data_IF_044881238861
#
_entry.id   IF_044881238861
#
_cell.length_a   1.000
_cell.length_b   1.000
_cell.length_c   1.000
_cell.angle_alpha   90.00
_cell.angle_beta   90.00
_cell.angle_gamma   90.00
#
_symmetry.space_group_name_H-M   'P 1'
#
loop_
_entity.id
_entity.type
_entity.pdbx_description
1 polymer ?
#
# COMPACT_ATOMS: atom_id res chain seq x y z
N UNK A 1 0.82 3.93 3.48
CA UNK A 1 1.38 2.44 4.20
C UNK A 1 2.43 2.71 3.82
N UNK A 2 3.91 2.15 5.32
CA UNK A 2 4.95 2.80 5.29
C UNK A 2 5.76 1.76 5.30
N UNK A 3 6.91 1.02 5.01
CA UNK A 3 7.35 -0.65 5.62
C UNK A 3 8.74 -0.75 5.18
N UNK A 4 9.11 -1.75 5.92
CA UNK A 4 10.47 -2.59 5.40
C UNK A 4 9.81 -3.83 4.86
N UNK A 5 11.08 -4.41 4.13
CA UNK A 5 10.74 -5.50 3.48
C UNK A 5 10.48 -6.62 4.44
N UNK A 6 9.57 -7.58 3.89
CA UNK A 6 8.70 -8.81 4.49
C UNK A 6 7.91 -8.68 5.42
N UNK A 7 7.31 -7.69 5.91
CA UNK A 7 6.59 -7.33 6.73
C UNK A 7 5.45 -7.93 6.23
N UNK A 8 4.38 -8.37 5.13
CA UNK A 8 3.30 -8.06 4.94
C UNK A 8 2.56 -7.75 4.33
N UNK A 9 3.21 -6.58 4.01
CA UNK A 9 2.79 -5.28 2.58
C UNK A 9 1.26 -6.00 1.57
N UNK A 10 1.94 -6.93 1.13
CA UNK A 10 1.34 -7.53 -0.08
C UNK A 10 -0.23 -7.99 -0.03
N UNK A 11 0.07 -9.21 1.28
CA UNK A 11 -1.12 -9.63 1.66
C UNK A 11 -2.33 -8.80 2.14
N UNK A 12 -1.78 -7.73 2.82
CA UNK A 12 -2.87 -6.63 3.33
C UNK A 12 -3.36 -6.07 2.11
N UNK A 13 -2.23 -5.30 1.61
CA UNK A 13 -2.99 -5.07 0.28
C UNK A 13 -3.89 -5.81 -0.39
N UNK A 14 -3.67 -6.78 -0.88
CA UNK A 14 -4.79 -7.79 -1.52
C UNK A 14 -5.74 -8.31 -0.55
N UNK A 15 -5.28 -8.35 0.49
CA UNK A 15 -6.78 -8.45 1.34
C UNK A 15 -7.83 -7.52 1.45
N UNK A 16 -7.19 -6.06 1.55
CA UNK A 16 -7.75 -5.21 1.19
C UNK A 16 -8.74 -5.04 -0.37
N UNK A 17 -8.14 -5.32 -1.38
CA UNK A 17 -8.68 -5.39 -2.43
C UNK A 17 -9.74 -6.28 -2.73
N UNK A 18 -9.14 -7.40 -1.66
CA UNK A 18 -10.28 -8.79 -2.12
C UNK A 18 -11.76 -8.61 -0.97
N UNK A 19 -11.57 -8.21 0.04
CA UNK A 19 -12.44 -7.67 0.77
C UNK A 19 -13.61 -6.42 0.05
N UNK A 20 -12.67 -5.54 -0.92
CA UNK A 20 -13.56 -4.97 -1.30
C UNK A 20 -14.46 -5.57 -2.11
N UNK A 21 -14.01 -6.34 -3.17
CA UNK A 21 -14.63 -7.09 -4.44
C UNK A 21 -15.59 -8.33 -4.20
N UNK A 22 -15.53 -8.46 -2.79
CA UNK A 22 -16.46 -9.51 -2.04
C UNK A 22 -18.00 -8.32 -1.69
N UNK A 23 -17.33 -7.08 -1.85
CA UNK A 23 -18.68 -6.08 -1.09
C UNK A 23 -19.06 -5.63 -2.31
N UNK A 24 -18.73 -6.07 -3.50
CA UNK A 24 -19.37 -5.86 -4.81
C UNK A 24 -18.37 -4.43 -5.56
N UNK A 25 -17.01 -4.27 -4.73
CA UNK A 25 -16.43 -2.43 -5.18
C UNK A 25 -15.56 -3.48 -6.33
N UNK A 26 -15.28 -2.35 -7.29
CA UNK A 26 -14.04 -2.86 -7.99
C UNK A 26 -12.75 -2.38 -7.46
N UNK A 27 -11.80 -3.19 -7.87
CA UNK A 27 -10.77 -3.42 -7.05
C UNK A 27 -9.87 -3.71 -7.50
N UNK A 28 -8.50 -2.62 -7.54
CA UNK A 28 -6.95 -2.69 -8.67
C UNK A 28 -5.66 -2.79 -8.01
N UNK A 29 -4.69 -3.80 -8.21
CA UNK A 29 -3.93 -3.56 -7.87
C UNK A 29 -2.83 -3.31 -9.23
N UNK A 30 -2.29 -1.66 -8.53
CA UNK A 30 -1.39 -1.51 -9.85
C UNK A 30 0.51 -2.19 -8.96
N UNK A 31 0.69 -2.62 -10.07
CA UNK A 31 2.27 -3.42 -10.06
C UNK A 31 3.34 -2.51 -10.00
N UNK A 32 4.40 -2.25 -9.55
CA UNK A 32 5.52 -1.30 -10.16
C UNK A 32 6.78 -2.21 -10.10
N UNK A 33 6.89 -2.96 -9.43
CA UNK A 33 8.19 -3.82 -9.43
C UNK A 33 8.32 -5.47 -9.70
N UNK A 34 6.98 -5.52 -9.02
CA UNK A 34 6.78 -7.43 -9.62
C UNK A 34 5.57 -7.59 -10.52
N UNK A 35 6.30 -8.42 -11.47
CA UNK A 35 5.17 -8.48 -12.14
C UNK A 35 4.30 -9.29 -11.86
N UNK A 36 2.57 -9.01 -12.13
CA UNK A 36 1.76 -9.65 -11.66
C UNK A 36 1.11 -10.94 -11.46
N UNK A 37 2.08 -11.61 -13.05
CA UNK A 37 1.64 -13.08 -12.38
C UNK A 37 2.46 -13.84 -11.81
N UNK A 38 3.76 -13.40 -11.02
CA UNK A 38 4.30 -14.06 -9.55
C UNK A 38 3.25 -13.57 -8.52
N UNK A 39 2.88 -11.92 -8.74
CA UNK A 39 2.35 -12.12 -7.70
C UNK A 39 1.25 -12.85 -7.31
N UNK A 40 0.16 -12.98 -8.25
CA UNK A 40 -0.85 -13.75 -8.61
C UNK A 40 -0.74 -15.40 -8.03
N UNK A 41 0.76 -15.40 -8.04
CA UNK A 41 1.13 -17.37 -7.97
C UNK A 41 1.24 -16.84 -6.30
N UNK A 42 1.80 -15.99 -5.63
CA UNK A 42 1.94 -16.03 -4.47
C UNK A 42 0.55 -15.87 -3.57
N UNK A 43 -0.77 -15.41 -3.99
CA UNK A 43 -1.84 -15.12 -2.98
C UNK A 43 -2.53 -15.77 -3.70
N UNK A 44 -2.18 -16.81 -5.19
CA UNK A 44 -3.43 -17.80 -5.18
C UNK A 44 -3.47 -18.94 -4.27
N UNK A 45 -2.62 -19.56 -3.24
CA UNK A 45 -2.89 -20.12 -2.35
C UNK A 45 -3.51 -19.89 -0.98
N UNK A 46 -3.90 -18.95 -0.66
CA UNK A 46 -4.67 -18.27 0.03
C UNK A 46 -6.32 -18.56 0.28
N UNK A 47 -6.64 -19.15 1.54
CA UNK A 47 -8.09 -18.98 1.32
C UNK A 47 -9.64 -17.89 1.34
N UNK A 48 -8.64 -16.98 1.02
CA UNK A 48 -9.27 -15.58 1.13
C UNK A 48 -8.90 -15.24 -0.46
N UNK A 49 -8.47 -16.05 -1.17
CA UNK A 49 -8.33 -15.60 -2.58
C UNK A 49 -9.15 -16.03 -3.34
N UNK A 50 -10.13 -15.69 -4.23
CA UNK A 50 -11.14 -15.79 -4.95
C UNK A 50 -11.23 -15.84 -6.76
N UNK A 51 -10.63 -16.49 -7.03
CA UNK A 51 -10.28 -16.47 -8.53
C UNK A 51 -11.28 -15.86 -9.42
N UNK A 52 -12.56 -16.11 -8.91
CA UNK A 52 -13.69 -15.59 -9.32
C UNK A 52 -14.14 -14.23 -9.66
N UNK A 53 -13.59 -13.89 -8.52
CA UNK A 53 -13.45 -11.84 -8.41
C UNK A 53 -12.44 -11.47 -10.13
N UNK A 54 -11.70 -12.07 -9.66
CA UNK A 54 -10.73 -11.61 -11.52
C UNK A 54 -11.72 -11.93 -12.85
N UNK A 55 -12.10 -12.81 -12.76
CA UNK A 55 -12.85 -13.38 -13.49
C UNK A 55 -14.06 -12.35 -14.47
N UNK A 56 -14.53 -12.19 -13.11
CA UNK A 56 -15.69 -11.14 -12.94
C UNK A 56 -15.46 -9.80 -13.45
N UNK A 57 -13.99 -9.46 -13.29
CA UNK A 57 -13.68 -7.95 -13.50
C UNK A 57 -13.50 -7.24 -12.85
N UNK A 58 -14.01 -7.60 -11.50
CA UNK A 58 -13.89 -7.42 -9.96
C UNK A 58 -12.68 -7.00 -9.31
N UNK A 59 -11.89 -7.69 -9.70
CA UNK A 59 -10.36 -7.34 -9.01
C UNK A 59 -9.30 -7.57 -10.36
N UNK A 60 -9.00 -6.57 -10.24
CA UNK A 60 -7.88 -5.96 -11.54
C UNK A 60 -6.37 -6.00 -11.10
N UNK A 61 -5.31 -6.74 -11.96
CA UNK A 61 -4.07 -6.43 -11.62
C UNK A 61 -3.47 -5.87 -12.89
N UNK A 62 -2.75 -5.10 -12.95
CA UNK A 62 -1.99 -4.24 -13.87
C UNK A 62 -0.41 -4.33 -13.32
N UNK A 63 0.52 -4.35 -14.32
CA UNK A 63 1.80 -3.87 -14.48
C UNK A 63 1.89 -2.65 -14.62
N UNK A 64 2.41 -1.78 -14.26
CA UNK A 64 2.49 -0.46 -14.48
C UNK A 64 3.94 -0.17 -15.28
N UNK A 65 4.94 -0.88 -15.47
CA UNK A 65 5.84 -0.74 -16.56
C UNK A 65 5.19 -0.54 -17.87
N UNK A 66 4.04 -1.92 -17.71
CA UNK A 66 3.56 -2.05 -19.60
C UNK A 66 2.31 -0.59 -19.56
N UNK A 67 2.35 0.16 -18.65
CA UNK A 67 1.60 1.54 -18.99
C UNK A 67 2.32 2.65 -19.26
N UNK A 68 3.25 2.69 -18.82
CA UNK A 68 5.03 3.18 -19.29
C UNK A 68 5.15 3.11 -20.91
N UNK A 69 5.20 1.97 -21.23
CA UNK A 69 5.63 1.39 -22.55
C UNK A 69 4.30 2.19 -23.50
N UNK A 70 2.94 1.79 -23.17
CA UNK A 70 1.60 2.13 -24.09
C UNK A 70 2.15 4.30 -24.13
N UNK A 71 2.53 4.50 -22.88
CA UNK A 71 2.33 6.28 -22.79
C UNK A 71 3.54 7.00 -23.42
N UNK A 72 4.35 5.79 -23.64
CA UNK A 72 6.10 6.48 -24.26
C UNK A 72 6.28 7.39 -23.56
N UNK A 73 6.38 6.88 -21.90
CA UNK A 73 7.01 7.47 -20.97
C UNK A 73 8.13 6.79 -20.97
N UNK A 74 9.25 7.19 -20.58
CA UNK A 74 10.55 6.98 -20.15
C UNK A 74 10.88 6.15 -18.71
N UNK A 75 11.53 5.05 -18.70
CA UNK A 75 11.49 4.15 -17.42
C UNK A 75 12.06 4.83 -16.72
N UNK A 76 13.56 5.50 -16.89
CA UNK A 76 14.33 5.29 -16.12
C UNK A 76 14.23 6.55 -15.26
N UNK A 77 13.73 8.00 -15.80
CA UNK A 77 12.99 9.47 -15.35
C UNK A 77 12.23 9.92 -15.95
N UNK A 78 11.32 10.19 -15.10
CA UNK A 78 9.67 10.72 -15.35
C UNK A 78 10.43 12.32 -14.94
N UNK A 79 10.15 13.01 -16.26
CA UNK A 79 10.09 14.69 -16.16
C UNK A 79 8.74 15.08 -15.53
N UNK A 80 8.29 16.61 -15.30
CA UNK A 80 7.10 17.13 -14.71
C UNK A 80 5.98 16.90 -15.63
N UNK A 81 5.65 16.48 -17.04
CA UNK A 81 4.81 16.40 -17.35
C UNK A 81 4.32 15.02 -17.45
N UNK A 82 5.12 13.80 -17.58
CA UNK A 82 5.42 12.33 -17.60
C UNK A 82 4.97 12.27 -16.30
N UNK A 83 5.15 12.50 -15.00
CA UNK A 83 4.57 12.36 -14.30
C UNK A 83 3.45 12.80 -13.92
N UNK A 84 2.92 14.19 -14.21
CA UNK A 84 1.50 14.16 -14.52
C UNK A 84 0.58 13.49 -15.22
N UNK A 85 1.18 12.88 -16.37
CA UNK A 85 0.44 12.50 -17.66
C UNK A 85 -0.15 11.03 -16.54
N UNK A 86 1.05 9.98 -15.96
CA UNK A 86 1.00 9.31 -15.25
C UNK A 86 -0.21 9.57 -14.38
N UNK A 87 -0.15 10.09 -13.42
CA UNK A 87 -1.02 10.55 -12.49
C UNK A 87 -2.80 10.56 -12.85
N UNK A 88 -2.61 11.48 -14.45
CA UNK A 88 -3.86 11.62 -14.50
C UNK A 88 -4.48 10.00 -15.26
N UNK A 89 -3.56 9.61 -16.40
CA UNK A 89 -3.82 7.96 -16.41
C UNK A 89 -3.97 7.05 -15.36
N UNK A 90 -4.04 7.19 -14.26
CA UNK A 90 -4.35 6.17 -13.28
C UNK A 90 -5.18 6.76 -13.14
N UNK A 91 -5.65 7.71 -12.27
CA UNK A 91 -7.41 8.50 -12.22
C UNK A 91 -8.32 8.17 -13.45
N UNK A 92 -7.35 8.07 -14.81
CA UNK A 92 -8.41 7.60 -15.46
C UNK A 92 -8.97 6.45 -15.64
N UNK A 93 -7.72 5.72 -15.27
CA UNK A 93 -8.12 3.78 -15.30
C UNK A 93 -9.09 3.71 -14.02
N UNK A 94 -9.31 4.45 -13.06
CA UNK A 94 -10.04 4.39 -12.09
C UNK A 94 -11.45 4.92 -12.15
N UNK A 95 -11.64 5.95 -12.82
CA UNK A 95 -12.90 6.46 -13.21
C UNK A 95 -13.73 5.47 -14.04
N UNK A 96 -12.65 5.53 -15.18
CA UNK A 96 -13.37 4.63 -16.58
C UNK A 96 -14.01 2.71 -15.88
N UNK A 97 -12.93 2.08 -15.46
CA UNK A 97 -13.33 1.29 -14.64
C UNK A 97 -14.47 1.33 -13.05
N UNK A 98 -14.61 2.47 -12.56
CA UNK A 98 -15.44 2.26 -11.50
C UNK A 98 -14.79 2.09 -10.49
N UNK A 99 -13.32 2.37 -10.13
CA UNK A 99 -12.38 1.06 -8.80
C UNK A 99 -12.73 2.03 -7.82
N UNK A 100 -13.07 1.52 -6.47
CA UNK A 100 -13.50 2.13 -5.10
C UNK A 100 -12.18 1.88 -4.10
N UNK A 101 -11.41 0.50 -5.03
CA UNK A 101 -10.68 0.58 -4.02
C UNK A 101 -9.03 0.04 -5.15
N UNK A 102 -8.30 1.01 -4.50
CA UNK A 102 -6.69 1.19 -5.16
C UNK A 102 -5.59 0.68 -4.47
N UNK A 103 -4.66 -0.12 -5.35
CA UNK A 103 -3.26 -0.12 -4.60
C UNK A 103 -2.45 0.09 -5.17
N UNK A 104 -1.33 0.76 -5.34
CA UNK A 104 -0.05 1.60 -5.81
C UNK A 104 1.11 0.50 -4.78
N UNK A 105 1.68 -0.64 -5.62
CA UNK A 105 2.77 -1.04 -4.27
C UNK A 105 3.61 -0.70 -6.00
N UNK A 106 4.92 -0.38 -5.68
CA UNK A 106 5.30 0.45 -4.73
C UNK A 106 4.98 2.00 -5.20
N UNK A 107 4.93 3.03 -4.38
CA UNK A 107 4.82 4.68 -4.88
C UNK A 107 6.46 5.11 -4.51
N UNK A 108 7.08 4.15 -3.76
CA UNK A 108 8.44 5.07 -3.76
C UNK A 108 8.98 4.29 -4.94
N UNK A 109 8.94 3.09 -5.96
CA UNK A 109 9.39 2.73 -7.20
C UNK A 109 8.96 4.10 -8.09
N UNK A 110 7.84 4.42 -8.17
CA UNK A 110 7.33 5.50 -9.12
C UNK A 110 8.43 6.64 -8.69
N UNK A 111 8.35 7.58 -7.33
CA UNK A 111 9.51 8.47 -6.92
C UNK A 111 10.93 8.74 -6.78
N UNK A 112 11.09 7.57 -7.00
CA UNK A 112 12.96 7.25 -7.15
C UNK A 112 12.79 7.80 -8.68
N UNK A 113 11.73 7.83 -9.79
CA UNK A 113 12.03 8.33 -11.15
C UNK A 113 11.94 9.74 -11.22
N UNK A 114 11.06 10.22 -10.38
CA UNK A 114 11.07 12.29 -9.97
C UNK A 114 12.09 12.40 -9.82
N UNK A 115 12.90 12.35 -9.19
CA UNK A 115 13.68 12.70 -8.38
C UNK A 115 13.65 14.09 -7.71
N UNK A 116 13.17 14.85 -8.11
CA UNK A 116 12.99 16.24 -7.34
C UNK A 116 11.99 16.32 -6.22
N UNK A 117 12.14 16.38 -5.10
CA UNK A 117 10.92 16.47 -3.76
C UNK A 117 9.65 17.48 -4.23
N UNK A 118 10.07 18.69 -4.73
CA UNK A 118 8.82 19.14 -5.20
C UNK A 118 7.75 18.41 -6.20
N UNK A 119 8.39 17.89 -7.07
CA UNK A 119 7.77 17.18 -7.94
C UNK A 119 6.97 16.12 -7.54
N UNK A 120 8.00 15.22 -6.90
CA UNK A 120 7.45 13.96 -6.00
C UNK A 120 5.94 14.78 -5.06
N UNK A 121 6.22 15.59 -4.55
CA UNK A 121 5.00 16.39 -4.19
C UNK A 121 3.84 16.68 -4.91
N UNK A 122 3.99 17.25 -5.66
CA UNK A 122 2.44 17.77 -7.19
C UNK A 122 2.41 15.99 -7.30
N UNK A 123 3.35 15.56 -7.67
CA UNK A 123 2.60 13.68 -8.19
C UNK A 123 1.58 13.16 -7.46
N UNK A 124 2.19 13.08 -5.65
CA UNK A 124 1.20 12.15 -4.76
C UNK A 124 0.34 13.53 -4.58
N UNK A 125 0.42 14.89 -4.18
CA UNK A 125 -0.79 15.59 -4.59
C UNK A 125 -1.98 15.42 -5.31
N UNK A 126 -1.67 15.67 -6.75
CA UNK A 126 -2.18 15.15 -7.67
C UNK A 126 -2.79 13.66 -7.89
N UNK A 127 -2.25 13.11 -7.61
CA UNK A 127 -2.70 11.56 -7.48
C UNK A 127 -3.73 11.60 -6.52
N UNK A 128 -3.71 11.52 -5.06
CA UNK A 128 -3.92 11.35 -4.01
C UNK A 128 -5.74 12.21 -3.97
N UNK A 129 -5.74 13.51 -4.38
CA UNK A 129 -6.75 14.39 -4.90
C UNK A 129 -7.59 14.09 -5.72
N UNK A 130 -7.61 13.30 -6.93
CA UNK A 130 -7.96 13.07 -7.93
C UNK A 130 -8.47 11.97 -7.81
N UNK A 131 -7.80 10.90 -7.03
CA UNK A 131 -8.15 9.49 -6.71
C UNK A 131 -9.10 9.73 -5.78
N UNK A 132 -8.77 10.67 -4.87
CA UNK A 132 -10.44 10.67 -3.82
C UNK A 132 -11.56 11.64 -3.97
N UNK A 133 -11.20 12.26 -4.81
CA UNK A 133 -12.15 12.90 -5.28
C UNK A 133 -13.26 12.57 -6.56
N UNK A 134 -12.88 11.15 -6.85
CA UNK A 134 -13.86 10.04 -7.33
C UNK A 134 -14.28 8.83 -6.34
N UNK A 135 -13.55 9.16 -5.81
CA UNK A 135 -14.47 8.04 -4.30
C UNK A 135 -13.39 7.14 -3.95
N UNK A 136 -12.44 7.15 -4.60
CA UNK A 136 -11.50 5.77 -4.49
C UNK A 136 -10.74 5.27 -3.37
N UNK A 137 -11.02 4.52 -2.41
CA UNK A 137 -9.87 4.08 -1.31
C UNK A 137 -8.98 4.04 -1.67
N UNK A 138 -7.31 4.54 -1.80
CA UNK A 138 -5.97 4.07 -2.50
C UNK A 138 -5.09 3.72 -1.44
N UNK A 139 -4.50 2.55 -1.29
CA UNK A 139 -3.01 2.30 -0.31
C UNK A 139 -2.01 2.42 -1.26
N UNK A 140 -1.31 3.92 -0.73
CA UNK A 140 0.01 3.51 -1.26
C UNK A 140 1.40 3.26 -0.93
N UNK A 141 1.52 2.14 -1.02
CA UNK A 141 2.37 1.34 -0.72
C UNK A 141 4.34 2.17 -0.62
N UNK A 142 4.48 2.29 0.53
CA UNK A 142 5.81 3.21 0.45
C UNK A 142 6.96 2.64 1.39
N UNK A 143 8.21 2.39 1.00
CA UNK A 143 9.43 1.97 1.66
C UNK A 143 10.42 2.66 2.17
N UNK A 144 10.37 2.29 3.48
CA UNK A 144 11.76 3.29 4.18
C UNK A 144 12.66 2.17 4.65
N UNK A 145 14.05 2.95 4.56
CA UNK A 145 15.04 1.82 4.96
C UNK A 145 15.09 2.05 6.63
N UNK A 146 15.75 1.05 6.99
CA UNK A 146 15.91 0.66 8.47
C UNK A 146 16.70 1.79 9.12
N UNK A 147 17.45 2.26 8.50
CA UNK A 147 18.18 3.90 9.08
C UNK A 147 17.29 4.89 9.13
N UNK A 148 16.07 4.84 8.69
CA UNK A 148 15.33 6.55 8.43
C UNK A 148 14.72 6.75 9.92
N UNK A 149 14.93 7.74 10.14
CA UNK A 149 13.77 8.35 11.46
C UNK A 149 12.36 8.65 10.85
N UNK A 150 11.62 8.99 10.88
CA UNK A 150 10.06 8.96 10.70
C UNK A 150 9.54 8.28 9.87
N UNK A 151 8.26 8.04 8.96
CA UNK A 151 7.20 6.91 8.58
C UNK A 151 7.15 7.58 7.08
N UNK A 152 7.93 8.48 6.45
CA UNK A 152 8.05 8.38 5.03
C UNK A 152 9.07 9.03 4.48
N UNK A 153 9.72 8.12 3.20
CA UNK A 153 10.75 8.43 2.76
C UNK A 153 11.05 10.14 2.44
N UNK A 154 10.35 10.80 2.07
CA UNK A 154 10.51 11.56 1.15
C UNK A 154 9.57 12.78 2.22
N UNK A 155 9.07 12.70 3.34
CA UNK A 155 8.52 13.07 4.78
C UNK A 155 7.24 14.14 3.49
N UNK A 156 7.00 13.53 2.75
CA UNK A 156 5.91 14.05 2.20
C UNK A 156 4.46 13.20 1.97
N UNK A 157 4.67 12.10 2.06
CA UNK A 157 3.78 10.99 1.72
C UNK A 157 2.85 10.69 3.44
N UNK A 158 3.33 11.37 4.22
CA UNK A 158 2.49 10.92 5.55
C UNK A 158 1.84 12.60 5.42
N UNK A 159 2.88 13.62 5.11
CA UNK A 159 1.69 15.05 5.31
C UNK A 159 0.47 14.57 4.44
N UNK A 160 0.43 14.06 3.38
CA UNK A 160 -0.79 14.06 2.54
C UNK A 160 -1.91 13.00 2.76
N UNK A 161 -1.38 11.82 3.05
CA UNK A 161 -1.96 10.87 3.47
C UNK A 161 -3.29 11.14 4.74
N UNK A 162 -3.91 10.52 4.28
CA UNK A 162 -5.30 10.91 5.54
C UNK A 162 -4.92 9.70 6.41
N UNK A 163 -4.78 8.42 6.13
CA UNK A 163 -4.48 7.32 7.02
C UNK A 163 -2.65 6.95 6.80
N UNK A 164 -1.85 6.68 7.80
CA UNK A 164 -0.79 5.87 7.85
C UNK A 164 -0.45 4.88 9.05
N UNK A 165 0.08 3.70 8.06
CA UNK A 165 -0.23 2.41 8.65
C UNK A 165 1.06 2.47 8.40
N UNK A 166 1.88 1.94 9.78
CA UNK A 166 3.52 1.15 9.79
C UNK A 166 3.34 0.22 9.89
N UNK A 167 3.82 -0.63 9.20
CA UNK A 167 4.53 -2.21 9.42
C UNK A 167 6.09 -2.56 9.63
N UNK A 168 6.05 -3.30 10.68
CA UNK A 168 8.04 -3.63 10.90
C UNK A 168 7.80 -4.76 11.40
N UNK A 169 9.40 -5.04 11.91
CA UNK A 169 9.48 -6.35 12.63
C UNK A 169 9.78 -6.27 13.86
N UNK A 170 9.44 -6.59 14.99
CA UNK A 170 10.13 -6.65 16.51
C UNK A 170 10.69 -7.65 16.84
N UNK A 171 11.57 -7.89 17.33
CA UNK A 171 12.41 -8.89 17.99
C UNK A 171 12.05 -9.32 19.18
N UNK A 172 11.46 -10.18 19.67
CA UNK A 172 10.93 -10.30 21.45
C UNK A 172 11.08 -12.09 21.74
N UNK A 173 11.82 -12.18 22.49
CA UNK A 173 12.53 -13.50 23.46
C UNK A 173 12.72 -14.45 21.95
N UNK A 174 13.54 -13.51 21.07
CA UNK A 174 14.21 -15.06 20.09
C UNK A 174 13.21 -14.78 18.72
N UNK A 175 11.90 -14.43 18.89
CA UNK A 175 10.67 -14.71 17.57
C UNK A 175 11.00 -13.24 16.79
N UNK A 176 11.11 -13.37 15.63
CA UNK A 176 10.79 -11.92 15.10
C UNK A 176 9.42 -11.96 14.44
N UNK A 177 8.77 -10.86 15.56
CA UNK A 177 7.33 -11.07 15.01
C UNK A 177 6.96 -10.05 13.63
N UNK A 178 5.98 -10.08 13.06
CA UNK A 178 5.72 -8.96 11.97
C UNK A 178 5.15 -7.92 12.88
N UNK A 179 4.89 -6.63 13.20
CA UNK A 179 4.13 -5.85 13.77
C UNK A 179 3.09 -4.86 12.40
N UNK A 180 2.13 -4.36 13.10
CA UNK A 180 1.35 -3.40 12.59
C UNK A 180 0.60 -2.22 13.60
N UNK A 181 1.21 -1.33 12.97
CA UNK A 181 0.05 0.21 13.99
C UNK A 181 -0.18 1.31 12.72
N UNK A 182 -1.14 1.99 13.64
CA UNK A 182 -2.06 3.03 13.08
C UNK A 182 -1.01 4.14 13.97
N UNK A 183 -0.84 5.11 12.96
CA UNK A 183 0.25 6.30 13.39
C UNK A 183 -0.43 7.74 12.89
N UNK A 184 -1.62 7.38 12.17
CA UNK A 184 -2.43 8.57 11.78
C UNK A 184 -3.78 8.15 11.42
N UNK A 185 -4.72 8.76 11.54
CA UNK A 185 -6.20 8.55 10.97
C UNK A 185 -6.79 9.73 10.96
N UNK A 186 -7.07 10.73 9.53
CA UNK A 186 -8.10 11.84 9.74
C UNK A 186 -9.74 11.42 10.29
N UNK A 187 -10.21 12.01 10.98
CA UNK A 187 -11.91 12.32 10.81
C UNK A 187 -12.17 11.20 11.65
N UNK A 188 -10.94 10.49 12.14
CA UNK A 188 -11.69 8.95 13.45
C UNK A 188 -10.80 9.13 14.24
N UNK A 189 -11.31 8.37 15.56
CA UNK A 189 -10.36 7.81 16.53
C UNK A 189 -10.03 6.31 15.99
N UNK A 190 -8.92 6.26 16.48
CA UNK A 190 -8.06 4.73 16.27
C UNK A 190 -6.88 4.34 17.40
N UNK A 191 -6.53 3.09 17.72
CA UNK A 191 -5.46 2.72 18.47
C UNK A 191 -4.47 3.00 18.13
N UNK A 192 -4.08 3.40 19.29
CA UNK A 192 -2.39 3.62 18.78
C UNK A 192 -1.65 2.57 18.87
N UNK A 193 -1.84 1.55 19.64
CA UNK A 193 -1.35 0.41 19.83
C UNK A 193 -0.71 -0.64 19.09
N UNK A 194 0.57 -0.78 18.89
CA UNK A 194 1.04 -1.58 18.57
C UNK A 194 0.66 -3.38 18.44
N UNK A 195 0.12 -3.89 17.27
CA UNK A 195 -0.34 -5.24 16.70
C UNK A 195 0.59 -6.43 16.10
N UNK A 196 1.22 -7.48 16.83
CA UNK A 196 1.79 -8.49 16.04
C UNK A 196 0.39 -9.09 14.78
N UNK A 197 1.27 -8.58 14.07
CA UNK A 197 0.51 -9.22 12.25
C UNK A 197 0.54 -10.63 11.97
N UNK A 198 0.16 -11.84 12.20
CA UNK A 198 -0.18 -12.83 11.69
C UNK A 198 -0.60 -13.16 10.45
N UNK A 199 0.22 -13.88 9.21
CA UNK A 199 -0.35 -13.74 7.73
C UNK A 199 -0.80 -15.34 8.05
N UNK A 200 -2.14 -15.62 8.28
CA UNK A 200 -2.73 -17.38 8.06
C UNK A 200 -2.99 -17.19 6.54
N UNK A 201 -3.57 -18.20 6.27
CA UNK A 201 -4.14 -18.81 5.06
C UNK A 201 -5.58 -18.52 5.22
N UNK A 202 -6.42 -18.30 5.93
CA UNK A 202 -7.90 -17.95 6.34
C UNK A 202 -7.58 -16.08 6.04
N UNK A 203 -6.20 -15.24 6.08
CA UNK A 203 -5.89 -13.72 5.89
C UNK A 203 -5.09 -13.47 7.36
N UNK A 204 -5.18 -12.29 7.02
CA UNK A 204 -4.57 -10.89 8.16
C UNK A 204 -4.85 -10.93 9.39
N UNK A 205 -4.39 -11.48 10.43
CA UNK A 205 -4.77 -11.69 11.56
C UNK A 205 -4.11 -10.62 12.47
N UNK A 206 -4.91 -10.05 13.18
CA UNK A 206 -3.93 -8.54 14.27
C UNK A 206 -4.12 -8.96 15.51
N UNK A 207 -3.12 -9.38 16.59
CA UNK A 207 -3.37 -9.52 17.81
C UNK A 207 -2.79 -8.51 18.35
N UNK A 208 -3.08 -8.33 19.46
CA UNK A 208 -2.46 -7.11 20.80
C UNK A 208 -1.41 -7.24 21.01
N UNK A 209 -0.54 -6.18 20.64
CA UNK A 209 1.08 -6.85 21.61
C UNK A 209 1.21 -6.53 23.01
N UNK A 210 0.81 -7.45 23.59
CA UNK A 210 0.32 -7.32 25.25
C UNK A 210 2.06 -6.39 25.59
N UNK A 211 2.00 -5.61 26.06
CA UNK A 211 2.71 -4.64 27.05
C UNK A 211 3.11 -5.89 28.49
N UNK A 212 4.06 -6.21 28.67
CA UNK A 212 4.62 -6.94 29.44
C UNK A 212 4.63 -5.83 30.89
N UNK A 213 4.01 -6.18 31.49
CA UNK A 213 3.79 -5.83 32.96
C UNK A 213 5.13 -5.35 33.42
N UNK A 214 5.88 -4.89 33.71
CA UNK A 214 7.08 -5.10 34.83
C UNK A 214 6.46 -5.12 36.61
N UNK A 215 6.77 -6.74 37.17
CA UNK A 215 5.89 -7.00 37.83
C UNK A 215 7.49 -6.47 38.65
N UNK A 216 7.02 -5.23 39.23
CA UNK A 216 7.55 -4.49 40.50
C UNK A 216 7.16 -5.48 41.48
N UNK A 217 8.41 -6.45 41.88
CA UNK A 217 8.62 -7.02 43.18
C UNK A 217 8.69 -6.15 44.01
N UNK A 218 7.26 -5.69 44.85
CA UNK A 218 7.54 -5.04 46.49
C UNK A 218 8.21 -6.24 47.11
N UNK A 219 9.41 -6.20 47.73
CA UNK A 219 10.08 -6.60 49.11
C UNK A 219 10.05 -5.49 49.52
#
# INVERSE_FOLDING_TARGET
>A
MLFRSGTGKTSICVEFLIRGALNGENSLYLSVTEPTDKLLKNVIPFDFFDERLAKQGKLQFIDLPRMYEKLGIDTEELDFEQARLLADTIAGVVEDQRVRRLVLDSVTSVCYRIKDQERIRDFLLRLGTTLSAKGCTTLLVSEIMSSEEGYSRWGVEEAIADGVIVTGNLERRGDLLRTLQIVKMRGTTHSRAKYVLDLTTAGVLLVPLLKGGSVTGGG
#
